data_IF_953210694580
#
_entry.id   IF_953210694580
#
_cell.length_a   1.000
_cell.length_b   1.000
_cell.length_c   1.000
_cell.angle_alpha   90.00
_cell.angle_beta   90.00
_cell.angle_gamma   90.00
#
_symmetry.space_group_name_H-M   'P 1'
#
loop_
_entity.id
_entity.type
_entity.pdbx_description
1 polymer ?
#
# COMPACT_ATOMS: atom_id res chain seq x y z
N UNK A 1 82.25 31.92 -80.91
CA UNK A 1 81.14 31.31 -81.03
C UNK A 1 80.00 31.39 -79.58
N UNK A 2 78.90 31.97 -79.59
CA UNK A 2 77.59 31.43 -78.97
C UNK A 2 77.38 32.05 -77.59
N UNK A 3 77.22 32.84 -77.19
CA UNK A 3 76.72 33.38 -75.64
C UNK A 3 75.07 32.99 -75.61
N UNK A 4 75.22 32.13 -74.14
CA UNK A 4 73.96 31.68 -73.86
C UNK A 4 73.55 32.48 -73.12
N UNK A 5 72.38 32.75 -73.60
CA UNK A 5 71.16 33.95 -72.97
C UNK A 5 70.74 33.46 -71.70
N UNK A 6 70.72 34.48 -70.68
CA UNK A 6 69.73 34.38 -69.00
C UNK A 6 68.13 34.67 -69.98
N UNK A 7 67.60 33.47 -69.46
CA UNK A 7 66.43 33.82 -68.93
C UNK A 7 65.63 33.53 -67.68
N UNK A 8 65.13 34.48 -67.28
CA UNK A 8 64.66 35.09 -65.88
C UNK A 8 63.42 34.80 -65.88
N UNK A 9 62.50 33.80 -65.37
CA UNK A 9 61.08 33.15 -65.84
C UNK A 9 60.89 33.31 -63.99
N UNK A 10 60.04 35.02 -63.91
CA UNK A 10 59.50 35.55 -63.10
C UNK A 10 58.50 34.72 -62.21
N UNK A 11 58.50 34.55 -61.25
CA UNK A 11 57.39 33.89 -59.76
C UNK A 11 56.14 34.42 -59.85
N UNK A 12 55.03 33.75 -59.90
CA UNK A 12 53.83 33.79 -59.23
C UNK A 12 53.30 32.77 -58.70
N UNK A 13 54.21 32.52 -57.11
CA UNK A 13 53.03 31.33 -56.40
C UNK A 13 52.01 31.72 -55.89
N UNK A 14 50.57 32.00 -56.62
CA UNK A 14 49.36 32.16 -56.08
C UNK A 14 49.42 31.41 -54.72
N UNK A 15 49.62 31.87 -54.00
CA UNK A 15 49.04 30.83 -52.41
C UNK A 15 48.11 31.22 -52.33
N UNK A 16 47.13 30.68 -52.41
CA UNK A 16 45.69 30.93 -52.25
C UNK A 16 45.34 30.77 -51.11
N UNK A 17 45.69 31.50 -49.78
CA UNK A 17 45.45 31.40 -48.38
C UNK A 17 44.25 31.38 -48.81
N UNK A 18 43.53 29.31 -48.31
CA UNK A 18 42.33 29.28 -47.81
C UNK A 18 42.12 29.92 -46.64
N UNK A 19 41.47 30.47 -46.31
CA UNK A 19 40.91 31.23 -44.94
C UNK A 19 40.01 30.58 -44.46
N UNK A 20 40.85 29.55 -43.41
CA UNK A 20 39.96 28.25 -42.82
C UNK A 20 39.18 29.00 -41.72
N UNK A 21 38.19 28.91 -41.57
CA UNK A 21 37.33 29.58 -40.87
C UNK A 21 37.29 28.78 -39.29
N UNK A 22 38.25 29.41 -38.34
CA UNK A 22 38.33 28.62 -37.42
C UNK A 22 36.93 28.74 -36.52
N UNK A 23 36.20 27.54 -36.70
CA UNK A 23 35.21 27.01 -36.08
C UNK A 23 35.11 27.31 -34.33
N UNK A 24 35.13 28.47 -33.66
CA UNK A 24 34.50 28.88 -32.47
C UNK A 24 33.60 28.09 -31.58
N UNK A 25 33.94 26.68 -30.77
CA UNK A 25 33.25 26.47 -30.29
C UNK A 25 33.03 26.23 -28.42
N UNK A 26 31.67 27.03 -28.23
CA UNK A 26 31.62 26.73 -26.84
C UNK A 26 30.55 26.16 -26.14
N UNK A 27 31.04 25.14 -25.69
CA UNK A 27 30.84 24.16 -24.56
C UNK A 27 30.78 24.62 -22.98
N UNK A 28 29.52 23.97 -22.56
CA UNK A 28 29.25 24.37 -21.19
C UNK A 28 28.39 23.03 -20.71
N UNK A 29 27.89 23.23 -19.30
CA UNK A 29 27.53 22.09 -18.31
C UNK A 29 26.25 22.67 -17.88
N UNK A 30 25.36 21.45 -18.13
CA UNK A 30 23.96 21.31 -17.12
C UNK A 30 23.98 20.62 -16.30
N UNK A 31 23.14 21.12 -14.79
CA UNK A 31 22.96 20.13 -13.28
C UNK A 31 21.55 19.09 -14.13
N UNK A 32 21.39 18.46 -13.25
CA UNK A 32 20.69 17.53 -13.38
C UNK A 32 20.21 17.05 -12.04
N UNK A 33 19.19 17.14 -11.01
CA UNK A 33 18.60 16.48 -9.96
C UNK A 33 17.35 16.07 -9.94
N UNK A 34 17.41 15.17 -8.69
CA UNK A 34 16.37 14.08 -8.24
C UNK A 34 16.67 14.07 -6.90
N UNK A 35 15.41 14.35 -5.95
CA UNK A 35 15.03 14.09 -4.67
C UNK A 35 14.19 12.46 -4.61
N UNK A 36 14.47 11.43 -3.84
CA UNK A 36 13.66 10.60 -3.62
C UNK A 36 13.47 10.21 -2.19
N UNK A 37 12.08 9.78 -1.69
CA UNK A 37 11.66 9.95 -0.38
C UNK A 37 11.42 8.38 -0.17
N UNK A 38 10.82 8.38 1.03
CA UNK A 38 10.55 6.62 1.20
C UNK A 38 9.44 6.83 0.55
N UNK A 39 9.07 5.85 0.08
CA UNK A 39 7.76 4.63 -0.44
C UNK A 39 7.78 3.31 -0.03
N UNK A 40 5.80 3.13 0.48
CA UNK A 40 5.82 1.66 0.50
C UNK A 40 4.92 1.37 -0.60
N UNK A 41 4.97 0.13 -1.05
CA UNK A 41 4.46 -0.61 -2.34
C UNK A 41 3.47 -1.63 -1.21
N UNK A 42 2.28 -1.01 -1.76
CA UNK A 42 1.09 -1.96 -0.47
C UNK A 42 0.34 -2.68 -1.47
N UNK A 43 0.37 -4.17 -1.58
CA UNK A 43 -0.56 -5.27 -2.45
C UNK A 43 0.13 -4.83 -3.48
N UNK A 44 1.63 -4.71 -3.96
CA UNK A 44 2.41 -4.25 -4.84
C UNK A 44 1.92 -2.65 -5.79
N UNK A 45 1.27 -2.20 -4.86
CA UNK A 45 0.98 -0.43 -5.65
C UNK A 45 1.97 0.54 -5.15
N UNK A 46 1.92 1.76 -5.72
CA UNK A 46 2.49 2.68 -4.94
C UNK A 46 1.56 3.52 -4.84
N UNK A 47 -0.01 3.35 -4.47
CA UNK A 47 -0.84 4.15 -3.87
C UNK A 47 -1.36 4.05 -2.22
N UNK A 48 -1.18 5.57 -2.13
CA UNK A 48 -1.24 5.81 -1.08
C UNK A 48 -2.44 5.86 0.13
N UNK A 49 -3.31 6.06 -0.82
CA UNK A 49 -4.66 6.06 0.09
C UNK A 49 -5.74 5.28 -0.50
N UNK A 50 -6.70 5.17 0.05
CA UNK A 50 -8.34 4.33 -0.13
C UNK A 50 -7.68 2.93 -0.73
N UNK A 51 -6.33 2.97 -0.16
CA UNK A 51 -6.10 1.12 -0.23
C UNK A 51 -6.50 0.51 -0.28
N UNK A 52 -7.43 -1.14 -0.95
CA UNK A 52 -7.92 -1.89 -0.06
C UNK A 52 -6.92 -3.11 0.14
N UNK A 53 -6.96 -3.28 1.68
CA UNK A 53 -6.18 -4.40 1.86
C UNK A 53 -6.61 -5.96 2.22
N UNK A 54 -7.94 -5.75 1.59
CA UNK A 54 -8.61 -6.94 1.74
C UNK A 54 -9.95 -6.87 2.37
N UNK A 55 -10.85 -8.04 2.53
CA UNK A 55 -12.12 -8.48 3.20
C UNK A 55 -11.79 -9.28 4.65
N UNK A 56 -12.85 -8.95 5.50
CA UNK A 56 -13.25 -10.32 6.53
C UNK A 56 -14.60 -10.44 5.96
N UNK A 57 -14.89 -11.39 5.86
CA UNK A 57 -16.39 -12.16 5.59
C UNK A 57 -17.04 -12.99 6.44
N UNK A 58 -17.94 -12.64 7.39
CA UNK A 58 -17.79 -13.56 8.04
C UNK A 58 -18.88 -14.49 7.30
N UNK A 59 -19.38 -14.58 6.14
CA UNK A 59 -20.59 -15.87 5.33
C UNK A 59 -21.69 -15.27 5.86
N UNK A 60 -22.64 -16.07 5.10
CA UNK A 60 -24.05 -16.35 5.30
C UNK A 60 -24.73 -17.20 6.45
N UNK A 61 -25.04 -17.05 7.03
CA UNK A 61 -25.58 -17.69 8.53
C UNK A 61 -27.02 -17.34 8.50
N UNK A 62 -27.81 -18.35 9.20
CA UNK A 62 -28.68 -18.24 9.93
C UNK A 62 -28.76 -16.82 11.10
N UNK A 63 -29.77 -16.10 11.33
CA UNK A 63 -29.53 -15.17 12.64
C UNK A 63 -29.66 -16.01 13.74
N UNK A 64 -29.27 -16.84 14.14
CA UNK A 64 -29.43 -18.05 15.35
C UNK A 64 -28.15 -18.33 15.47
N UNK A 65 -26.93 -17.81 15.15
CA UNK A 65 -25.99 -18.06 15.41
C UNK A 65 -25.12 -17.94 17.16
N UNK A 66 -23.77 -18.72 16.99
CA UNK A 66 -23.57 -18.63 18.97
C UNK A 66 -22.15 -17.81 18.43
N UNK A 67 -21.31 -18.81 17.59
CA UNK A 67 -19.68 -18.18 17.27
C UNK A 67 -19.68 -18.09 16.05
N UNK A 68 -19.25 -17.09 15.58
CA UNK A 68 -18.47 -16.51 13.62
C UNK A 68 -16.96 -16.61 13.65
N UNK A 69 -16.61 -16.73 12.67
CA UNK A 69 -15.24 -16.68 12.21
C UNK A 69 -14.52 -16.85 10.59
N UNK A 70 -13.91 -15.79 10.62
CA UNK A 70 -13.20 -15.40 9.21
C UNK A 70 -12.23 -15.34 9.04
N UNK A 71 -10.90 -14.91 8.28
CA UNK A 71 -9.91 -14.98 7.93
C UNK A 71 -9.75 -13.80 7.02
N UNK A 72 -8.93 -12.56 7.08
CA UNK A 72 -8.88 -11.96 6.43
C UNK A 72 -8.32 -12.43 4.90
N UNK A 73 -9.23 -11.98 3.66
CA UNK A 73 -9.35 -12.75 2.35
C UNK A 73 -8.29 -11.38 1.47
N UNK A 74 -7.16 -11.35 1.29
CA UNK A 74 -6.08 -10.11 0.76
C UNK A 74 -6.92 -10.01 -0.91
N UNK A 75 -6.34 -8.60 -1.12
CA UNK A 75 -7.04 -7.75 -2.27
C UNK A 75 -6.75 -8.56 -3.37
N UNK A 76 -5.47 -9.20 -3.23
CA UNK A 76 -4.82 -9.78 -5.22
C UNK A 76 -5.08 -11.63 -4.37
N UNK A 77 -6.02 -11.88 -3.63
CA UNK A 77 -6.33 -13.49 -3.13
C UNK A 77 -5.79 -13.87 -1.95
N UNK A 78 -5.72 -15.06 -1.70
CA UNK A 78 -4.90 -15.39 -0.43
C UNK A 78 -5.53 -15.20 0.99
N UNK A 79 -4.51 -15.31 1.48
CA UNK A 79 -4.96 -15.21 3.02
C UNK A 79 -4.35 -13.45 4.08
N UNK A 80 -3.81 -12.92 3.15
CA UNK A 80 -2.76 -11.86 3.16
C UNK A 80 -2.56 -10.22 2.66
N UNK A 81 -2.30 -9.71 3.00
CA UNK A 81 -1.95 -8.59 2.29
C UNK A 81 -0.79 -8.70 2.63
N UNK A 82 0.17 -7.71 1.34
CA UNK A 82 1.58 -7.48 1.64
C UNK A 82 2.04 -5.82 1.70
N UNK A 83 3.57 -5.58 2.15
CA UNK A 83 4.33 -4.96 2.20
C UNK A 83 5.76 -4.58 1.88
N UNK A 84 5.96 -3.59 0.77
CA UNK A 84 7.40 -3.28 0.55
C UNK A 84 7.63 -2.42 0.72
N UNK A 85 8.30 -2.07 1.61
CA UNK A 85 8.80 -0.89 1.47
C UNK A 85 10.41 -0.66 1.24
N UNK A 86 10.88 0.73 0.79
CA UNK A 86 12.05 1.26 1.01
C UNK A 86 13.13 1.15 2.19
N UNK A 87 12.51 1.09 3.08
CA UNK A 87 13.04 1.73 4.60
C UNK A 87 12.92 0.34 5.20
N UNK A 88 13.33 -0.23 6.18
CA UNK A 88 13.28 -1.45 7.20
C UNK A 88 12.09 -1.22 8.26
N UNK A 89 12.62 -0.32 8.50
CA UNK A 89 11.97 0.78 9.94
C UNK A 89 10.47 1.12 9.24
N UNK A 90 9.32 0.53 9.79
CA UNK A 90 7.93 1.24 9.50
C UNK A 90 6.59 0.05 10.22
N UNK A 91 5.66 0.51 10.30
CA UNK A 91 4.35 0.09 11.55
C UNK A 91 3.32 -0.53 10.44
N UNK A 92 2.60 -1.49 10.87
CA UNK A 92 1.03 -1.66 10.22
C UNK A 92 0.34 -1.67 11.17
N UNK A 93 -0.50 -0.98 11.45
CA UNK A 93 -2.19 -1.08 13.07
C UNK A 93 -3.18 -0.68 11.96
N UNK A 94 -4.06 -1.19 13.02
CA UNK A 94 -5.42 -0.71 12.50
C UNK A 94 -5.82 0.72 13.38
N UNK A 95 -6.04 1.69 13.11
CA UNK A 95 -6.00 3.24 13.38
C UNK A 95 -7.80 3.42 14.53
N UNK A 96 -8.65 2.62 13.33
CA UNK A 96 -9.97 2.59 13.69
C UNK A 96 -10.95 1.85 12.77
N UNK A 97 -12.35 1.76 13.14
CA UNK A 97 -13.15 1.85 12.25
C UNK A 97 -14.35 2.61 12.20
N UNK A 98 -15.20 2.39 10.80
CA UNK A 98 -16.37 3.31 10.81
C UNK A 98 -17.54 3.37 11.72
N UNK A 99 -18.27 2.06 12.44
CA UNK A 99 -18.75 2.14 13.32
C UNK A 99 -18.20 2.37 14.77
N UNK A 100 -17.95 3.33 14.85
CA UNK A 100 -17.12 4.25 15.88
C UNK A 100 -17.89 3.84 17.13
N UNK A 101 -19.30 3.85 17.27
CA UNK A 101 -20.60 4.08 18.33
C UNK A 101 -21.31 2.72 18.56
N UNK A 102 -21.56 2.75 19.86
CA UNK A 102 -22.13 0.75 20.15
C UNK A 102 -23.95 1.35 19.76
N UNK A 103 -23.82 0.48 18.82
CA UNK A 103 -25.96 0.43 18.25
C UNK A 103 -26.36 0.75 19.91
N UNK A 104 -28.06 0.56 19.64
CA UNK A 104 -28.84 0.56 20.99
C UNK A 104 -29.25 -0.61 21.21
N UNK A 105 -29.02 -2.32 20.56
CA UNK A 105 -28.76 -3.44 20.38
C UNK A 105 -27.84 -3.79 19.72
N UNK A 106 -26.86 -4.68 20.77
CA UNK A 106 -25.86 -5.92 20.85
C UNK A 106 -25.93 -6.91 20.53
N UNK A 107 -25.50 -7.81 19.79
CA UNK A 107 -25.87 -9.26 19.52
C UNK A 107 -23.86 -9.50 19.90
N UNK A 108 -23.93 -10.69 20.85
CA UNK A 108 -22.55 -10.74 21.02
C UNK A 108 -21.53 -10.40 22.08
N UNK A 109 -20.78 -10.80 22.10
CA UNK A 109 -19.75 -10.06 23.29
C UNK A 109 -18.83 -8.67 22.44
N UNK A 110 -18.93 -7.97 23.15
CA UNK A 110 -18.03 -6.79 22.57
C UNK A 110 -16.41 -7.26 22.78
N UNK A 111 -15.71 -7.09 22.43
CA UNK A 111 -13.89 -7.04 22.49
C UNK A 111 -13.30 -5.60 23.20
N UNK A 112 -11.64 -5.91 23.23
CA UNK A 112 -11.17 -4.52 23.36
C UNK A 112 -10.20 -4.35 22.33
N UNK A 113 -10.38 -3.28 21.67
CA UNK A 113 -11.67 -2.33 21.71
C UNK A 113 -12.60 -2.81 21.10
N UNK A 114 -14.32 -2.40 21.23
CA UNK A 114 -15.48 -3.01 20.83
C UNK A 114 -15.42 -2.46 19.50
N UNK A 115 -15.83 -2.96 18.61
CA UNK A 115 -16.19 -3.35 17.02
C UNK A 115 -17.32 -3.88 16.89
N UNK A 116 -18.31 -3.46 16.12
CA UNK A 116 -19.13 -3.46 15.23
C UNK A 116 -20.04 -3.68 14.09
N UNK A 117 -20.10 -4.70 13.39
CA UNK A 117 -20.49 -5.17 12.31
C UNK A 117 -22.37 -4.49 12.34
N UNK A 118 -22.77 -3.21 11.57
CA UNK A 118 -24.03 -2.63 12.27
C UNK A 118 -25.02 -3.07 10.78
N UNK A 119 -26.02 -3.52 11.47
CA UNK A 119 -27.13 -3.94 10.26
C UNK A 119 -27.43 -2.59 9.14
N UNK A 120 -26.85 -2.83 7.87
CA UNK A 120 -27.54 -1.73 6.98
C UNK A 120 -29.14 -1.31 6.94
N UNK A 121 -30.38 -1.62 7.16
CA UNK A 121 -31.42 -1.53 6.87
C UNK A 121 -31.97 -1.23 8.28
N UNK A 122 -31.22 -1.48 9.67
CA UNK A 122 -31.54 -1.27 11.20
C UNK A 122 -29.95 -0.52 11.67
N UNK A 123 -29.64 0.26 11.88
CA UNK A 123 -28.63 1.10 12.19
C UNK A 123 -28.54 1.04 13.89
N UNK A 124 -29.60 1.02 14.44
CA UNK A 124 -29.91 0.69 15.71
C UNK A 124 -29.28 -0.80 16.55
N UNK A 125 -29.20 -1.84 15.36
CA UNK A 125 -28.66 -3.13 15.70
C UNK A 125 -27.43 -3.59 15.00
N UNK A 126 -26.63 -3.76 16.02
CA UNK A 126 -25.34 -4.73 15.10
C UNK A 126 -24.57 -6.06 16.44
N UNK A 127 -23.47 -5.88 15.51
CA UNK A 127 -23.26 -7.73 15.86
C UNK A 127 -21.45 -7.18 16.36
N UNK A 128 -21.25 -7.78 17.80
CA UNK A 128 -19.91 -7.31 18.02
C UNK A 128 -19.41 -8.41 17.66
N UNK A 129 -17.63 -7.68 17.44
CA UNK A 129 -17.00 -8.89 16.67
C UNK A 129 -15.77 -8.34 17.40
N UNK A 130 -14.41 -9.09 17.00
CA UNK A 130 -12.63 -8.50 17.62
C UNK A 130 -12.12 -9.58 16.48
N UNK A 131 -10.96 -8.57 16.61
CA UNK A 131 -9.76 -8.71 15.25
C UNK A 131 -8.82 -9.12 15.92
N UNK A 132 -8.01 -10.62 15.41
CA UNK A 132 -6.49 -11.41 15.88
C UNK A 132 -5.55 -11.22 15.54
N UNK A 133 -4.47 -11.34 15.86
CA UNK A 133 -3.20 -11.56 14.95
C UNK A 133 -3.16 -13.50 14.77
N UNK A 134 -3.94 -13.90 15.47
CA UNK A 134 -3.52 -15.31 15.20
C UNK A 134 -5.03 -16.48 14.90
N UNK A 135 -4.90 -17.65 14.39
CA UNK A 135 -5.44 -18.34 14.52
C UNK A 135 -6.40 -19.19 15.24
N UNK A 136 -5.53 -19.07 16.59
CA UNK A 136 -6.48 -19.62 17.40
C UNK A 136 -7.25 -18.23 18.86
N UNK A 137 -7.29 -16.99 18.23
CA UNK A 137 -8.34 -16.08 18.57
C UNK A 137 -7.62 -15.82 20.14
N UNK A 138 -5.90 -15.63 20.15
CA UNK A 138 -5.60 -15.08 21.84
C UNK A 138 -4.87 -14.14 21.87
N UNK A 139 -4.56 -13.32 20.86
CA UNK A 139 -4.22 -12.03 20.84
C UNK A 139 -5.10 -11.13 19.88
N UNK A 140 -5.72 -10.04 20.87
CA UNK A 140 -6.72 -9.71 20.20
C UNK A 140 -5.90 -8.24 19.69
N UNK A 141 -6.33 -7.53 18.58
CA UNK A 141 -5.33 -6.65 17.83
C UNK A 141 -6.35 -5.18 18.54
N UNK A 142 -5.69 -4.33 19.16
CA UNK A 142 -6.39 -3.34 19.35
C UNK A 142 -5.69 -1.96 18.49
N UNK A 143 -6.22 -1.17 18.71
CA UNK A 143 -6.03 0.15 17.63
C UNK A 143 -5.21 0.95 18.07
N UNK A 144 -4.29 1.28 17.09
CA UNK A 144 -2.70 1.87 16.89
C UNK A 144 -1.45 0.92 17.47
N UNK A 145 -2.34 0.11 17.72
CA UNK A 145 -1.26 -1.50 18.18
C UNK A 145 -0.18 -2.12 16.90
N UNK A 146 0.72 -2.19 16.73
CA UNK A 146 1.24 -3.17 15.48
C UNK A 146 0.66 -4.35 15.50
N UNK A 147 0.90 -4.47 14.08
CA UNK A 147 -0.23 -5.77 13.68
C UNK A 147 1.52 -6.55 13.71
N UNK A 148 1.45 -7.91 13.73
CA UNK A 148 2.64 -8.76 13.62
C UNK A 148 2.76 -9.00 12.23
N UNK A 149 4.04 -9.30 12.14
CA UNK A 149 4.61 -9.71 9.99
C UNK A 149 3.98 -11.22 10.43
N UNK A 150 3.13 -12.01 9.62
CA UNK A 150 2.78 -13.03 9.00
C UNK A 150 4.29 -13.72 8.39
N UNK A 151 4.54 -13.29 7.90
CA UNK A 151 5.89 -13.96 7.31
C UNK A 151 6.71 -12.89 6.16
N UNK A 152 7.91 -13.06 6.36
CA UNK A 152 8.70 -12.39 5.03
C UNK A 152 9.14 -12.68 4.18
N UNK A 153 9.30 -12.72 3.00
CA UNK A 153 9.92 -13.76 2.10
C UNK A 153 10.44 -12.53 0.92
N UNK A 154 11.29 -12.64 0.35
CA UNK A 154 11.56 -11.65 -0.83
C UNK A 154 12.10 -10.38 -0.35
N UNK A 155 12.19 -9.92 0.90
CA UNK A 155 11.92 -8.84 1.21
C UNK A 155 10.52 -8.19 1.45
N UNK A 156 9.48 -9.06 1.63
CA UNK A 156 7.86 -8.22 1.34
C UNK A 156 7.95 -9.03 2.57
N UNK A 157 7.16 -8.35 3.23
CA UNK A 157 5.89 -8.34 4.55
C UNK A 157 4.40 -8.64 4.11
N UNK A 158 4.19 -9.92 4.78
CA UNK A 158 3.04 -10.48 4.33
C UNK A 158 2.44 -10.08 5.88
N UNK A 159 0.83 -9.70 6.00
CA UNK A 159 -0.01 -9.66 7.08
C UNK A 159 -1.35 -10.06 6.81
N UNK A 160 -2.00 -10.74 8.19
CA UNK A 160 -3.11 -11.16 8.04
C UNK A 160 -3.95 -11.31 9.39
N UNK A 161 -4.85 -11.32 9.41
CA UNK A 161 -5.94 -10.75 10.78
C UNK A 161 -7.08 -11.92 10.30
N UNK A 162 -7.44 -12.41 11.82
CA UNK A 162 -8.66 -13.02 12.30
C UNK A 162 -9.85 -12.61 12.83
N UNK A 163 -11.04 -12.89 12.51
CA UNK A 163 -12.35 -12.11 12.53
C UNK A 163 -12.89 -13.05 13.17
N UNK A 164 -13.67 -12.71 14.74
CA UNK A 164 -14.25 -13.67 15.34
C UNK A 164 -15.62 -12.94 16.32
N UNK A 165 -16.51 -13.24 16.31
CA UNK A 165 -18.03 -13.18 17.04
C UNK A 165 -18.09 -14.31 17.58
N UNK A 166 -18.48 -13.65 18.84
CA UNK A 166 -18.84 -14.65 20.19
C UNK A 166 -20.13 -14.32 20.81
N UNK A 167 -20.67 -15.14 21.82
CA UNK A 167 -22.05 -14.78 21.99
C UNK A 167 -23.34 -14.56 21.68
N UNK A 168 -23.46 -14.75 20.25
CA UNK A 168 -24.59 -14.77 19.58
C UNK A 168 -25.84 -15.36 20.35
N UNK A 169 -25.43 -16.23 21.26
CA UNK A 169 -26.23 -16.87 22.03
C UNK A 169 -27.51 -17.93 21.43
N UNK A 170 -27.48 -17.91 20.20
CA UNK A 170 -28.58 -18.59 19.28
C UNK A 170 -29.68 -17.72 19.52
N UNK A 171 -29.34 -16.53 19.66
CA UNK A 171 -30.59 -15.00 19.80
C UNK A 171 -31.48 -15.33 18.61
N UNK A 172 -32.87 -15.04 19.16
CA UNK A 172 -34.19 -14.78 17.94
C UNK A 172 -34.41 -13.55 17.91
N UNK A 173 -33.83 -12.56 18.24
CA UNK A 173 -33.63 -11.01 18.68
C UNK A 173 -32.71 -10.51 17.23
N UNK A 174 -31.90 -11.20 16.80
CA UNK A 174 -30.99 -10.71 15.21
C UNK A 174 -31.83 -10.99 14.77
N UNK A 175 -31.91 -9.20 13.58
CA UNK A 175 -32.68 -9.31 12.53
C UNK A 175 -31.98 -9.59 11.65
N UNK A 176 -32.27 -10.53 10.56
CA UNK A 176 -32.23 -11.28 9.40
C UNK A 176 -31.69 -9.78 8.33
N UNK A 177 -30.44 -9.60 8.02
CA UNK A 177 -29.73 -8.78 7.20
C UNK A 177 -28.19 -8.85 6.89
N UNK A 178 -27.80 -7.80 6.06
CA UNK A 178 -26.62 -7.77 5.58
C UNK A 178 -26.09 -6.64 7.37
N UNK A 179 -24.96 -6.94 8.02
CA UNK A 179 -24.37 -6.10 8.81
C UNK A 179 -22.82 -5.74 8.05
N UNK A 180 -21.96 -4.87 8.04
CA UNK A 180 -20.84 -3.98 7.57
C UNK A 180 -20.42 -3.46 8.84
N UNK A 181 -19.47 -3.06 8.58
CA UNK A 181 -17.74 -2.51 9.02
C UNK A 181 -17.31 -1.95 7.84
N UNK A 182 -16.23 -1.41 8.33
CA UNK A 182 -14.61 -0.67 7.56
C UNK A 182 -13.75 -0.36 8.47
N UNK A 183 -12.68 -1.30 8.50
CA UNK A 183 -11.62 -1.22 9.21
C UNK A 183 -10.69 -0.30 8.38
N UNK A 184 -9.70 0.88 8.76
CA UNK A 184 -9.12 1.60 9.03
C UNK A 184 -7.80 1.30 9.44
N UNK A 185 -6.76 0.88 8.23
CA UNK A 185 -5.21 0.34 8.57
C UNK A 185 -4.12 1.29 7.86
N UNK A 186 -3.57 1.47 8.52
CA UNK A 186 -2.26 2.81 8.16
C UNK A 186 -1.26 1.72 8.27
N UNK A 187 -0.03 2.31 7.39
CA UNK A 187 1.38 1.74 7.21
C UNK A 187 1.88 2.98 7.48
N UNK A 188 3.25 3.46 8.36
CA UNK A 188 3.89 4.34 8.91
C UNK A 188 5.19 4.06 8.86
N UNK A 189 5.68 4.89 8.13
CA UNK A 189 7.11 5.03 7.71
C UNK A 189 8.39 6.18 7.70
#
# INVERSE_FOLDING_TARGET
MKRKLLLICSGAILAATAQQALAVTSSGTIGATLTLTNGCLINGSPTQNGINFGTLDFGTHPATFSTLTTQLTGANGGNTFTIQCTTTSYTVAITGNTNTAAPGTIIGTPGTPARYLINTANTGQGVAYSLYSDSGYNNVIANNTAIPVASTAGGVDSYTLYGRITGGGNSVTVVPGTYTDTINVSVTY
#
